data_IF_024531169686
#
_entry.id   IF_024531169686
#
_cell.length_a   1.000
_cell.length_b   1.000
_cell.length_c   1.000
_cell.angle_alpha   90.00
_cell.angle_beta   90.00
_cell.angle_gamma   90.00
#
_symmetry.space_group_name_H-M   'P 1'
#
loop_
_entity.id
_entity.type
_entity.pdbx_description
1 polymer ?
#
# COMPACT_ATOMS: atom_id res chain seq x y z
N UNK A 1 14.46 -5.26 15.21
CA UNK A 1 12.70 -5.29 15.04
C UNK A 1 13.20 -6.18 14.12
N UNK A 2 12.13 -7.27 14.08
CA UNK A 2 11.25 -8.12 12.69
C UNK A 2 10.74 -6.84 11.57
N UNK A 3 11.57 -7.06 10.58
CA UNK A 3 10.72 -6.46 9.19
C UNK A 3 10.14 -8.14 8.55
N UNK A 4 8.55 -7.64 8.98
CA UNK A 4 7.87 -8.88 8.28
C UNK A 4 7.60 -8.64 6.59
N UNK A 5 7.98 -9.42 5.53
CA UNK A 5 7.63 -9.66 4.25
C UNK A 5 6.22 -9.97 4.17
N UNK A 6 5.32 -9.39 2.88
CA UNK A 6 4.23 -9.85 2.89
C UNK A 6 4.48 -9.48 1.18
N UNK A 7 3.45 -10.39 0.41
CA UNK A 7 3.11 -10.54 -1.02
C UNK A 7 1.55 -10.35 -1.22
N UNK A 8 0.92 -9.52 -1.94
CA UNK A 8 -0.14 -9.66 -2.27
C UNK A 8 -0.13 -9.34 -3.98
N UNK A 9 -0.89 -10.01 -4.76
CA UNK A 9 -1.58 -9.65 -5.93
C UNK A 9 -3.22 -9.11 -6.07
N UNK A 10 -2.51 -7.81 -7.02
CA UNK A 10 -3.56 -7.00 -6.95
C UNK A 10 -3.93 -6.85 -8.19
N UNK A 11 -5.46 -6.44 -9.01
CA UNK A 11 -5.58 -6.24 -10.43
C UNK A 11 -6.31 -4.56 -9.98
N UNK A 12 -5.62 -3.70 -10.76
CA UNK A 12 -6.81 -2.44 -11.02
C UNK A 12 -7.34 -2.43 -12.21
N UNK A 13 -9.28 -2.25 -12.03
CA UNK A 13 -9.84 -2.03 -13.27
C UNK A 13 -10.24 -0.67 -13.77
N UNK A 14 -9.85 0.26 -12.95
CA UNK A 14 -10.02 1.47 -13.69
C UNK A 14 -8.72 2.78 -13.04
N UNK A 15 -8.50 3.50 -13.83
CA UNK A 15 -7.25 4.33 -13.54
C UNK A 15 -8.36 5.30 -12.39
N UNK A 16 -7.39 5.67 -11.57
CA UNK A 16 -7.51 6.32 -10.15
C UNK A 16 -5.87 6.28 -9.49
N UNK A 17 -5.94 7.25 -8.31
CA UNK A 17 -4.89 7.13 -7.44
C UNK A 17 -5.74 6.39 -6.13
N UNK A 18 -4.59 4.83 -5.71
CA UNK A 18 -4.98 4.08 -5.09
C UNK A 18 -3.54 4.61 -3.71
N UNK A 19 -4.20 4.18 -2.31
CA UNK A 19 -3.06 4.06 -1.53
C UNK A 19 -2.82 2.36 -0.86
N UNK A 20 -1.38 2.26 -0.57
CA UNK A 20 -1.37 1.09 0.03
C UNK A 20 -0.73 1.30 1.70
N UNK A 21 -1.47 0.60 2.72
CA UNK A 21 -1.16 1.10 3.89
C UNK A 21 -0.47 0.14 4.53
N UNK A 22 0.71 -0.23 5.48
CA UNK A 22 0.50 -1.00 6.49
C UNK A 22 -0.66 -0.79 7.58
N UNK A 23 -1.14 -2.42 7.44
CA UNK A 23 -2.40 -2.69 8.66
C UNK A 23 -1.50 -2.74 10.09
N UNK A 24 -0.01 -2.43 10.21
CA UNK A 24 0.33 -2.26 11.46
C UNK A 24 0.38 -1.49 12.53
N UNK A 25 -0.19 -1.59 13.61
CA UNK A 25 -0.72 -0.66 14.48
C UNK A 25 0.75 0.44 14.25
N UNK A 26 0.17 1.55 14.32
CA UNK A 26 1.05 3.10 14.01
C UNK A 26 1.96 2.83 12.75
N UNK A 27 2.49 2.09 12.14
CA UNK A 27 3.17 2.13 10.72
C UNK A 27 2.55 2.85 10.21
N UNK A 28 1.40 2.83 9.15
CA UNK A 28 1.11 3.95 8.67
C UNK A 28 0.67 5.05 9.24
N UNK A 29 0.64 5.87 10.37
CA UNK A 29 1.37 7.00 11.40
C UNK A 29 2.55 7.28 11.49
N UNK A 30 3.64 6.58 11.35
CA UNK A 30 4.93 6.83 11.20
C UNK A 30 4.98 6.98 9.44
N UNK A 31 4.58 6.88 8.78
CA UNK A 31 4.68 6.95 7.36
C UNK A 31 4.93 5.88 6.16
N UNK A 32 4.41 4.65 7.05
CA UNK A 32 4.95 3.64 6.20
C UNK A 32 3.32 3.52 5.05
N UNK A 33 3.35 4.14 3.90
CA UNK A 33 2.16 3.41 3.37
C UNK A 33 2.63 4.26 1.73
N UNK A 34 2.26 4.08 0.68
CA UNK A 34 2.34 4.91 -0.74
C UNK A 34 1.41 4.75 -1.04
N UNK A 35 1.22 5.50 -2.25
CA UNK A 35 0.71 5.96 -3.77
C UNK A 35 0.76 5.35 -5.15
N UNK A 36 0.10 4.60 -5.33
CA UNK A 36 -0.20 3.50 -6.71
C UNK A 36 -1.27 4.95 -7.82
N UNK A 37 -0.37 5.56 -8.73
CA UNK A 37 -1.20 6.04 -9.46
C UNK A 37 -1.70 5.09 -11.13
N UNK A 38 -2.61 5.14 -11.34
CA UNK A 38 -3.16 4.46 -12.45
C UNK A 38 -3.10 5.25 -13.76
N UNK A 39 -2.90 4.77 -14.69
CA UNK A 39 -3.18 5.61 -15.52
C UNK A 39 -3.89 4.88 -17.16
N UNK A 40 -5.04 5.74 -18.03
CA UNK A 40 -5.65 4.83 -18.98
C UNK A 40 -4.74 4.80 -20.30
#
# INVERSE_FOLDING_TARGET
GYAYSFSSNVVFYNPGNYYYICEYPGHAEMGMYGEIIVYG
#
